data_IF_502421597106
#
_entry.id   IF_502421597106
#
_cell.length_a   1.000
_cell.length_b   1.000
_cell.length_c   1.000
_cell.angle_alpha   90.00
_cell.angle_beta   90.00
_cell.angle_gamma   90.00
#
_symmetry.space_group_name_H-M   'P 1'
#
loop_
_entity.id
_entity.type
_entity.pdbx_description
1 polymer ?
#
# COMPACT_ATOMS: atom_id res chain seq x y z
N UNK A 1 -4.26 -24.06 -43.86
CA UNK A 1 -4.02 -22.93 -43.98
C UNK A 1 -2.84 -21.91 -42.90
N UNK A 2 -1.53 -21.77 -44.05
CA UNK A 2 -0.48 -21.33 -42.93
C UNK A 2 -1.02 -19.57 -42.90
N UNK A 3 -0.72 -19.32 -41.73
CA UNK A 3 -1.00 -17.39 -41.09
C UNK A 3 0.15 -17.01 -41.65
N UNK A 4 0.22 -16.06 -42.92
CA UNK A 4 1.22 -15.25 -43.40
C UNK A 4 1.56 -14.46 -42.63
N UNK A 5 3.17 -14.34 -41.84
CA UNK A 5 3.30 -13.06 -41.18
C UNK A 5 3.71 -11.65 -41.67
N UNK A 6 3.63 -11.85 -42.73
CA UNK A 6 4.42 -10.40 -43.67
C UNK A 6 3.89 -9.06 -42.94
N UNK A 7 2.95 -8.82 -43.01
CA UNK A 7 2.09 -7.79 -42.48
C UNK A 7 2.00 -7.20 -40.64
N UNK A 8 2.85 -8.04 -40.10
CA UNK A 8 3.51 -7.67 -38.81
C UNK A 8 4.06 -6.64 -38.39
N UNK A 9 3.46 -5.07 -37.73
CA UNK A 9 4.05 -4.40 -37.27
C UNK A 9 5.43 -4.77 -36.39
N UNK A 10 6.28 -4.06 -36.40
CA UNK A 10 7.71 -3.97 -36.10
C UNK A 10 7.19 -3.61 -34.43
N UNK A 11 8.01 -4.07 -33.37
CA UNK A 11 7.98 -4.35 -32.29
C UNK A 11 7.96 -2.34 -31.56
N UNK A 12 7.92 -2.45 -30.86
CA UNK A 12 7.63 -0.76 -30.43
C UNK A 12 9.18 -0.69 -29.95
N UNK A 13 9.34 0.74 -30.00
CA UNK A 13 11.28 1.14 -29.32
C UNK A 13 11.21 0.34 -28.15
N UNK A 14 12.11 -0.18 -27.69
CA UNK A 14 12.18 -0.74 -26.55
C UNK A 14 12.61 1.57 -25.95
N UNK A 15 11.80 1.64 -24.34
CA UNK A 15 11.84 2.40 -23.98
C UNK A 15 12.61 2.38 -22.72
N UNK A 16 13.56 3.11 -22.04
CA UNK A 16 13.73 3.38 -20.49
C UNK A 16 12.89 2.89 -19.72
N UNK A 17 12.77 1.97 -18.43
CA UNK A 17 11.70 1.96 -17.51
C UNK A 17 12.23 3.64 -16.86
N UNK A 18 10.97 4.39 -16.52
CA UNK A 18 10.63 5.26 -15.94
C UNK A 18 11.44 5.15 -14.05
N UNK A 19 12.77 5.62 -13.57
CA UNK A 19 12.52 5.86 -12.08
C UNK A 19 11.55 5.40 -11.22
N UNK A 20 11.36 4.68 -10.51
CA UNK A 20 10.53 4.99 -9.15
C UNK A 20 10.56 6.00 -8.59
N UNK A 21 9.97 7.16 -8.14
CA UNK A 21 9.51 8.25 -6.97
C UNK A 21 10.28 7.53 -6.00
N UNK A 22 11.50 8.11 -5.12
CA UNK A 22 11.79 7.86 -4.66
C UNK A 22 11.05 8.55 -3.13
N UNK A 23 11.08 8.32 -2.02
CA UNK A 23 10.54 9.21 -0.61
C UNK A 23 11.08 9.90 -0.52
N UNK A 24 10.62 11.37 -0.18
CA UNK A 24 11.68 12.40 0.44
C UNK A 24 12.03 11.90 1.63
N UNK A 25 13.16 12.58 2.79
CA UNK A 25 13.08 12.41 4.13
C UNK A 25 12.14 12.13 5.02
N UNK A 26 11.23 13.15 4.49
CA UNK A 26 9.98 14.01 5.34
C UNK A 26 8.88 12.60 5.20
N UNK A 27 8.70 12.52 4.11
CA UNK A 27 7.83 11.01 3.80
C UNK A 27 8.34 9.74 4.70
N UNK A 28 9.50 9.52 4.50
CA UNK A 28 9.89 8.23 5.09
C UNK A 28 10.02 8.36 6.43
N UNK A 29 10.45 9.50 7.19
CA UNK A 29 9.55 9.94 8.43
C UNK A 29 8.49 9.92 9.12
N UNK A 30 7.41 10.10 8.04
CA UNK A 30 6.10 10.31 8.40
C UNK A 30 5.64 8.74 8.33
N UNK A 31 6.54 7.93 6.86
CA UNK A 31 6.40 6.33 7.05
C UNK A 31 6.61 5.40 8.28
N UNK A 32 7.60 5.79 8.62
CA UNK A 32 7.99 5.15 9.83
C UNK A 32 7.39 5.29 10.93
N UNK A 33 6.99 6.58 11.50
CA UNK A 33 6.42 7.46 12.66
C UNK A 33 4.70 6.11 12.62
N UNK A 34 4.32 5.85 11.30
CA UNK A 34 2.73 5.33 10.89
C UNK A 34 2.87 3.92 11.54
N UNK A 35 4.28 3.23 10.99
CA UNK A 35 4.62 1.71 10.93
C UNK A 35 4.65 1.56 12.59
N UNK A 36 5.04 2.61 13.13
CA UNK A 36 5.49 2.67 14.61
C UNK A 36 4.24 2.94 15.52
N UNK A 37 2.91 3.34 15.01
CA UNK A 37 1.72 3.65 15.59
C UNK A 37 1.39 2.76 15.42
N UNK A 38 1.48 2.39 14.00
CA UNK A 38 0.10 0.83 14.36
C UNK A 38 0.74 -0.55 15.06
N UNK A 39 2.17 -0.61 15.51
CA UNK A 39 2.76 -1.68 15.65
C UNK A 39 2.51 -1.49 17.29
N UNK A 40 2.34 -0.14 17.94
CA UNK A 40 2.21 -0.05 19.63
C UNK A 40 0.70 -0.29 19.55
N UNK A 41 -0.19 0.01 18.50
CA UNK A 41 -1.55 0.02 18.18
C UNK A 41 -2.24 -1.32 18.32
N UNK A 42 -1.09 -2.28 17.33
CA UNK A 42 -1.26 -4.02 17.62
C UNK A 42 -1.18 -4.42 18.87
N UNK A 43 -0.23 -3.90 19.83
CA UNK A 43 -0.31 -4.57 21.48
C UNK A 43 -0.91 -3.55 22.17
N UNK A 44 -1.92 -2.39 21.72
CA UNK A 44 -2.26 -1.78 22.94
C UNK A 44 -3.88 -2.06 22.35
N UNK A 45 -4.20 -2.37 21.29
CA UNK A 45 -5.47 -2.76 21.00
C UNK A 45 -6.15 -4.18 21.25
N UNK A 46 -5.24 -5.08 21.66
CA UNK A 46 -5.95 -6.42 22.30
C UNK A 46 -6.12 -6.14 23.87
N UNK A 47 -5.33 -5.24 24.21
CA UNK A 47 -5.39 -4.50 26.20
C UNK A 47 -6.67 -3.77 25.76
N UNK A 48 -6.72 -2.94 24.65
CA UNK A 48 -7.91 -1.67 24.73
C UNK A 48 -9.56 -2.11 23.72
N UNK A 49 -9.11 -3.21 23.13
CA UNK A 49 -9.89 -3.37 21.87
C UNK A 49 -11.31 -4.09 22.61
N UNK A 50 -11.16 -4.96 23.88
CA UNK A 50 -12.72 -4.74 24.34
C UNK A 50 -13.14 -3.47 25.14
N UNK A 51 -12.49 -2.57 25.63
CA UNK A 51 -12.76 -1.23 25.79
C UNK A 51 -13.60 -0.46 24.72
N UNK A 52 -12.66 -0.74 23.51
CA UNK A 52 -13.37 0.33 22.58
C UNK A 52 -14.70 -0.58 21.82
N UNK A 53 -15.03 -1.68 21.67
CA UNK A 53 -16.19 -2.64 21.45
C UNK A 53 -17.08 -2.13 22.56
N UNK A 54 -16.72 -2.19 23.70
CA UNK A 54 -17.54 -1.80 24.68
C UNK A 54 -18.05 -0.87 24.97
N UNK A 55 -17.28 1.02 24.47
CA UNK A 55 -17.82 1.75 24.58
C UNK A 55 -18.60 2.05 23.13
N UNK A 56 -18.24 1.33 21.74
CA UNK A 56 -19.17 1.63 20.97
C UNK A 56 -20.45 0.68 21.49
N UNK A 57 -20.47 -0.22 21.51
CA UNK A 57 -21.48 -1.11 22.19
C UNK A 57 -22.89 -0.28 22.95
N UNK A 58 -22.07 0.68 24.43
CA UNK A 58 -22.69 1.43 25.10
C UNK A 58 -23.55 2.40 24.59
N UNK A 59 -22.86 3.33 22.79
CA UNK A 59 -23.58 3.93 22.39
C UNK A 59 -24.38 3.63 21.27
N UNK A 60 -24.88 2.23 21.25
CA UNK A 60 -25.82 1.28 20.81
C UNK A 60 -27.05 1.02 21.45
N UNK A 61 -27.16 0.92 22.63
CA UNK A 61 -28.14 0.68 23.79
C UNK A 61 -28.85 1.40 24.18
#
# INVERSE_FOLDING_TARGET
MFVDFRDQPPPPPWQPRRPRPRLTARQEKTLAAIIGVNIVLLIVAPIGGVTLLGAVALLFR
#
